data_IF_128173968674
#
_entry.id   IF_128173968674
#
_cell.length_a   1.000
_cell.length_b   1.000
_cell.length_c   1.000
_cell.angle_alpha   90.00
_cell.angle_beta   90.00
_cell.angle_gamma   90.00
#
_symmetry.space_group_name_H-M   'P 1'
#
loop_
_entity.id
_entity.type
_entity.pdbx_description
1 polymer ?
#
# COMPACT_ATOMS: atom_id res chain seq x y z
N UNK A 1 6.51 7.72 -6.94
CA UNK A 1 6.85 6.59 -7.74
C UNK A 1 5.90 6.21 -8.52
N UNK A 2 4.20 5.52 -7.94
CA UNK A 2 3.35 5.27 -8.39
C UNK A 2 1.96 6.33 -8.51
N UNK A 3 2.28 7.27 -7.09
CA UNK A 3 0.95 7.72 -7.15
C UNK A 3 1.11 8.75 -8.08
N UNK A 4 -0.31 9.58 -8.41
CA UNK A 4 -0.47 10.82 -9.38
C UNK A 4 -1.95 11.14 -9.08
N UNK A 5 -2.44 12.05 -9.87
CA UNK A 5 -3.48 12.50 -9.39
C UNK A 5 -4.84 11.92 -9.98
N UNK A 6 -4.51 10.74 -10.62
CA UNK A 6 -5.83 9.57 -10.89
C UNK A 6 -5.95 8.58 -9.60
N UNK A 7 -4.49 8.73 -8.30
CA UNK A 7 -4.85 7.69 -7.42
C UNK A 7 -6.57 7.52 -6.44
N UNK A 8 -7.05 6.28 -6.45
CA UNK A 8 -8.27 6.47 -5.91
C UNK A 8 -8.05 5.33 -4.68
N UNK A 9 -8.93 5.65 -3.67
CA UNK A 9 -8.66 4.08 -2.90
C UNK A 9 -10.34 3.90 -2.71
N UNK A 10 -10.04 2.39 -3.31
CA UNK A 10 -11.48 1.20 -3.14
C UNK A 10 -11.64 0.63 -2.14
N UNK A 11 -12.44 0.63 -1.51
CA UNK A 11 -13.06 -0.64 -0.63
C UNK A 11 -14.08 -1.47 -0.94
N UNK A 12 -13.63 -2.87 -1.04
CA UNK A 12 -14.94 -3.84 -1.41
C UNK A 12 -15.35 -4.27 -0.37
N UNK A 13 -16.97 -5.04 -0.08
CA UNK A 13 -17.35 -5.18 0.87
C UNK A 13 -18.42 -6.40 0.67
N UNK A 14 -18.68 -7.60 1.26
CA UNK A 14 -19.19 -8.34 0.95
C UNK A 14 -21.02 -8.55 1.39
N UNK A 15 -21.89 -8.43 1.08
CA UNK A 15 -23.48 -8.48 1.57
C UNK A 15 -23.41 -10.03 2.64
N UNK A 16 -22.77 -11.14 1.88
CA UNK A 16 -22.30 -12.55 2.99
C UNK A 16 -21.11 -12.30 3.35
N UNK A 17 -21.41 -12.78 5.10
CA UNK A 17 -20.43 -13.33 5.87
C UNK A 17 -19.31 -13.81 5.42
N UNK A 18 -18.68 -13.94 4.25
CA UNK A 18 -17.79 -14.75 3.38
C UNK A 18 -16.53 -14.77 4.36
N UNK A 19 -16.34 -16.09 5.28
CA UNK A 19 -15.66 -15.74 6.25
C UNK A 19 -13.77 -16.84 5.39
N UNK A 20 -14.25 -17.55 4.51
CA UNK A 20 -13.15 -18.19 3.75
C UNK A 20 -12.32 -17.21 3.04
N UNK A 21 -11.11 -16.97 3.30
CA UNK A 21 -9.86 -16.36 2.45
C UNK A 21 -9.91 -16.87 1.16
N UNK A 22 -9.59 -18.44 1.09
CA UNK A 22 -9.66 -18.53 -0.40
C UNK A 22 -10.58 -18.04 -1.19
N UNK A 23 -11.96 -18.63 -0.75
CA UNK A 23 -13.15 -17.87 -1.72
C UNK A 23 -13.06 -16.34 -1.46
N UNK A 24 -12.57 -15.37 -0.98
CA UNK A 24 -12.78 -14.19 -0.94
C UNK A 24 -11.71 -13.77 -2.07
N UNK A 25 -9.99 -14.66 -1.89
CA UNK A 25 -9.42 -14.19 -2.95
C UNK A 25 -10.00 -14.51 -4.38
N UNK A 26 -10.16 -15.58 -4.45
CA UNK A 26 -10.87 -15.63 -6.12
C UNK A 26 -11.84 -14.51 -6.46
N UNK A 27 -13.14 -14.01 -5.92
CA UNK A 27 -13.97 -13.25 -6.05
C UNK A 27 -13.13 -12.22 -6.49
N UNK A 28 -12.19 -11.85 -5.62
CA UNK A 28 -11.01 -10.51 -5.57
C UNK A 28 -10.19 -10.17 -6.96
N UNK A 29 -9.53 -11.32 -7.18
CA UNK A 29 -9.16 -11.51 -8.71
C UNK A 29 -10.02 -11.79 -10.07
N UNK A 30 -11.15 -12.22 -9.69
CA UNK A 30 -12.44 -12.04 -10.76
C UNK A 30 -12.98 -10.59 -10.74
N UNK A 31 -12.85 -9.93 -9.77
CA UNK A 31 -13.43 -8.46 -9.80
C UNK A 31 -12.43 -7.40 -10.29
N UNK A 32 -10.99 -8.22 -9.79
CA UNK A 32 -9.49 -7.17 -10.59
C UNK A 32 -9.68 -7.07 -12.14
N UNK A 33 -10.03 -8.90 -12.66
CA UNK A 33 -9.94 -9.40 -14.36
C UNK A 33 -11.40 -8.42 -15.09
N UNK A 34 -12.35 -8.07 -14.16
CA UNK A 34 -13.58 -8.05 -14.79
C UNK A 34 -13.38 -6.32 -14.93
N UNK A 35 -12.60 -5.93 -14.12
CA UNK A 35 -12.49 -4.28 -13.74
C UNK A 35 -11.16 -3.85 -15.16
N UNK A 36 -10.27 -4.73 -15.13
CA UNK A 36 -9.52 -4.65 -16.41
C UNK A 36 -9.84 -4.52 -17.41
N UNK A 37 -10.63 -5.30 -17.95
CA UNK A 37 -11.82 -5.26 -19.29
C UNK A 37 -12.71 -4.58 -19.47
N UNK A 38 -13.49 -3.81 -18.54
CA UNK A 38 -13.93 -3.11 -18.31
C UNK A 38 -13.71 -1.52 -18.81
N UNK A 39 -12.46 -0.92 -18.54
CA UNK A 39 -12.15 -0.17 -18.50
C UNK A 39 -10.82 -0.18 -19.95
N UNK A 40 -10.09 -1.41 -20.23
CA UNK A 40 -8.94 -1.17 -21.23
C UNK A 40 -9.55 -2.22 -22.15
N UNK A 41 -10.84 -3.25 -22.19
CA UNK A 41 -10.68 -3.82 -23.35
C UNK A 41 -10.14 -4.78 -24.00
N UNK A 42 -9.50 -5.26 -22.50
CA UNK A 42 -7.82 -6.68 -22.17
C UNK A 42 -7.88 -7.77 -21.83
N UNK A 43 -7.79 -8.15 -21.87
CA UNK A 43 -7.13 -9.59 -21.05
C UNK A 43 -5.96 -8.89 -20.53
N UNK A 44 -5.19 -8.54 -21.00
CA UNK A 44 -3.39 -8.29 -20.48
C UNK A 44 -3.81 -7.02 -19.00
N UNK A 45 -3.33 -7.44 -17.83
CA UNK A 45 -3.42 -7.31 -16.56
C UNK A 45 -2.61 -5.69 -16.67
N UNK A 46 -3.57 -4.63 -16.70
CA UNK A 46 -3.08 -3.56 -17.02
C UNK A 46 -3.24 -2.26 -15.42
N UNK A 47 -3.92 -2.88 -14.90
CA UNK A 47 -4.64 -1.96 -13.40
C UNK A 47 -3.30 -2.18 -12.73
N UNK A 48 -3.03 -1.07 -12.19
CA UNK A 48 -2.29 -0.76 -11.22
C UNK A 48 -2.56 -0.59 -9.67
N UNK A 49 -2.29 -1.61 -9.03
CA UNK A 49 -2.52 -1.71 -7.48
C UNK A 49 -1.70 -2.24 -6.70
N UNK A 50 -2.22 -1.99 -5.18
CA UNK A 50 -1.92 -2.53 -3.82
C UNK A 50 -3.51 -3.08 -3.14
N UNK A 51 -3.43 -4.05 -2.79
CA UNK A 51 -4.49 -4.17 -1.69
C UNK A 51 -4.22 -4.82 -0.78
N UNK A 52 -5.03 -4.57 0.54
CA UNK A 52 -4.98 -5.17 1.70
C UNK A 52 -6.61 -5.89 1.74
N UNK A 53 -6.51 -7.22 2.55
CA UNK A 53 -7.52 -7.91 2.91
C UNK A 53 -7.41 -7.15 4.70
N UNK A 54 -9.05 -7.67 5.34
CA UNK A 54 -9.22 -7.08 6.85
C UNK A 54 -10.27 -7.53 6.90
N UNK A 55 -9.84 -8.50 8.18
CA UNK A 55 -11.58 -8.71 8.80
C UNK A 55 -12.16 -7.84 9.60
N UNK A 56 -13.46 -7.72 9.47
CA UNK A 56 -14.38 -7.12 9.80
C UNK A 56 -14.94 -7.46 11.11
N UNK A 57 -15.61 -7.15 11.91
CA UNK A 57 -15.92 -7.52 13.29
C UNK A 57 -16.45 -8.84 13.32
N UNK A 58 -17.54 -8.70 12.18
CA UNK A 58 -18.60 -10.39 11.91
C UNK A 58 -17.72 -11.31 11.05
N UNK A 59 -16.50 -11.03 11.17
CA UNK A 59 -15.08 -12.17 10.70
C UNK A 59 -15.07 -12.52 8.88
N UNK A 60 -16.16 -11.12 8.31
CA UNK A 60 -16.24 -11.38 7.52
C UNK A 60 -14.96 -10.63 6.32
N UNK A 61 -14.33 -10.91 5.33
CA UNK A 61 -13.41 -10.10 4.39
C UNK A 61 -13.66 -8.67 3.87
N UNK A 62 -12.83 -7.54 4.04
CA UNK A 62 -12.64 -6.72 3.14
C UNK A 62 -11.59 -6.89 2.63
N UNK A 63 -11.51 -6.23 1.40
CA UNK A 63 -10.51 -5.63 0.15
C UNK A 63 -10.47 -3.90 0.59
N UNK A 64 -9.22 -3.65 0.88
CA UNK A 64 -8.97 -2.19 0.81
C UNK A 64 -7.83 -1.86 -0.36
N UNK A 65 -8.34 -1.34 -1.57
CA UNK A 65 -7.56 -1.61 -3.06
C UNK A 65 -7.15 0.21 -3.06
N UNK A 66 -5.56 0.58 -3.19
CA UNK A 66 -5.35 1.65 -3.53
C UNK A 66 -5.19 1.72 -5.46
N UNK A 67 -5.32 2.23 -5.79
CA UNK A 67 -5.64 2.02 -7.24
C UNK A 67 -4.71 3.67 -8.13
N UNK A 68 -3.38 3.09 -8.67
CA UNK A 68 -2.52 4.14 -9.45
C UNK A 68 -3.18 4.37 -10.92
N UNK A 69 -3.32 5.60 -11.44
CA UNK A 69 -3.80 6.13 -13.16
C UNK A 69 -4.98 5.66 -12.84
N UNK A 70 -6.00 5.69 -12.12
CA UNK A 70 -7.10 5.12 -12.08
C UNK A 70 -8.03 5.89 -12.98
N UNK A 71 -8.97 5.05 -14.03
CA UNK A 71 -9.67 6.11 -14.98
C UNK A 71 -10.68 6.61 -14.29
N UNK A 72 -11.57 7.29 -14.63
CA UNK A 72 -13.16 7.50 -13.86
C UNK A 72 -14.17 6.27 -14.24
N UNK A 73 -14.55 5.72 -12.97
CA UNK A 73 -15.44 4.56 -13.89
C UNK A 73 -16.35 4.92 -12.74
N UNK A 74 -17.81 5.05 -13.35
CA UNK A 74 -19.13 5.31 -12.85
C UNK A 74 -19.25 4.15 -11.22
N UNK A 75 -19.79 4.68 -10.35
CA UNK A 75 -19.97 3.91 -8.76
C UNK A 75 -21.04 2.50 -9.49
N UNK A 76 -22.08 2.92 -10.08
CA UNK A 76 -22.92 1.98 -10.80
C UNK A 76 -22.18 0.33 -10.94
N UNK A 77 -21.25 0.75 -12.19
CA UNK A 77 -20.65 -0.06 -13.31
C UNK A 77 -19.58 -0.81 -11.98
N UNK A 78 -19.16 -0.26 -11.02
CA UNK A 78 -17.82 -0.63 -10.00
C UNK A 78 -19.02 -1.74 -8.86
N UNK A 79 -20.33 -1.27 -8.64
CA UNK A 79 -21.17 -2.33 -7.88
C UNK A 79 -21.36 -3.48 -8.65
N UNK A 80 -22.00 -3.26 -10.18
CA UNK A 80 -22.17 -4.09 -10.90
C UNK A 80 -20.79 -5.35 -11.23
N UNK A 81 -19.54 -4.79 -11.22
CA UNK A 81 -18.51 -5.44 -11.56
C UNK A 81 -18.57 -6.42 -10.75
N UNK A 82 -18.61 -5.89 -9.06
CA UNK A 82 -18.54 -6.18 -7.85
C UNK A 82 -19.14 -7.60 -7.96
N UNK A 83 -20.59 -6.95 -7.97
CA UNK A 83 -21.46 -7.78 -7.47
C UNK A 83 -22.12 -9.02 -6.34
N UNK A 84 -20.91 -8.44 -5.37
CA UNK A 84 -20.71 -9.50 -4.02
C UNK A 84 -21.21 -8.38 -2.66
N UNK A 85 -21.54 -7.22 -3.28
CA UNK A 85 -21.97 -6.33 -2.07
C UNK A 85 -21.28 -4.95 -2.28
N UNK A 86 -21.13 -4.05 -1.18
CA UNK A 86 -21.20 -2.89 -1.44
C UNK A 86 -19.42 -2.45 -1.71
N UNK A 87 -19.75 -1.51 -2.15
CA UNK A 87 -18.29 -0.89 -3.41
C UNK A 87 -18.20 1.09 -2.96
N UNK A 88 -17.22 1.57 -2.07
CA UNK A 88 -16.94 2.79 -2.06
C UNK A 88 -15.75 2.78 -2.39
N UNK A 89 -15.32 4.03 -3.52
CA UNK A 89 -14.41 4.67 -3.98
C UNK A 89 -14.23 6.18 -3.39
N UNK A 90 -13.04 6.63 -3.13
CA UNK A 90 -12.49 8.21 -2.49
C UNK A 90 -11.57 8.53 -3.90
N UNK A 91 -11.44 9.33 -4.23
CA UNK A 91 -10.29 10.04 -4.86
C UNK A 91 -9.34 10.06 -3.67
N UNK A 92 -7.92 10.22 -4.10
CA UNK A 92 -7.14 11.02 -3.05
C UNK A 92 -6.38 12.27 -3.16
N UNK A 93 -7.51 13.57 -4.08
CA UNK A 93 -6.84 14.56 -4.45
C UNK A 93 -6.45 15.26 -3.54
N UNK A 94 -6.39 14.88 -2.21
CA UNK A 94 -6.81 16.28 -0.97
C UNK A 94 -5.57 15.85 -0.38
N UNK A 95 -4.37 15.05 -0.57
CA UNK A 95 -3.16 14.87 0.55
C UNK A 95 -2.22 15.05 -0.44
N UNK A 96 -1.85 16.54 0.51
CA UNK A 96 -1.12 17.02 0.04
C UNK A 96 0.77 16.96 0.28
N UNK A 97 0.43 15.87 0.41
CA UNK A 97 1.66 14.88 0.50
C UNK A 97 1.46 13.62 0.13
N UNK A 98 2.28 12.82 -0.63
CA UNK A 98 2.62 11.41 -1.20
C UNK A 98 2.80 10.74 -0.10
N UNK A 99 3.53 11.08 0.94
CA UNK A 99 3.57 10.41 2.23
C UNK A 99 2.39 10.15 3.38
N UNK A 100 1.60 11.41 3.28
CA UNK A 100 -0.15 11.10 3.70
C UNK A 100 -0.97 9.70 3.10
N UNK A 101 -0.49 9.95 1.88
CA UNK A 101 -1.01 8.57 1.06
C UNK A 101 -0.13 7.17 1.54
N UNK A 102 0.34 6.79 1.62
CA UNK A 102 1.31 5.71 2.09
C UNK A 102 1.07 5.39 3.36
N UNK A 103 1.17 6.36 4.51
CA UNK A 103 0.42 6.16 5.46
C UNK A 103 -0.70 5.79 5.98
N UNK A 104 -1.79 6.07 5.11
CA UNK A 104 -3.16 5.93 5.19
C UNK A 104 -3.52 4.50 4.79
N UNK A 105 -2.53 3.87 3.88
CA UNK A 105 -2.22 2.96 3.41
C UNK A 105 -2.16 2.06 4.39
N UNK A 106 -0.86 2.24 4.99
CA UNK A 106 -0.45 1.50 5.94
C UNK A 106 -1.09 1.17 7.38
N UNK A 107 -1.83 2.10 7.70
CA UNK A 107 -2.87 2.30 8.77
C UNK A 107 -3.51 0.68 8.38
N UNK A 108 -4.37 -0.03 7.20
CA UNK A 108 -4.75 -0.50 6.91
C UNK A 108 -4.22 -1.83 6.74
N UNK A 109 -2.55 -1.66 6.44
CA UNK A 109 -2.03 -2.61 6.55
C UNK A 109 -1.59 -3.34 7.82
N UNK A 110 -1.12 -2.27 9.00
CA UNK A 110 -1.00 -2.45 10.19
C UNK A 110 -2.25 -3.35 10.82
N UNK A 111 -3.60 -2.92 10.68
CA UNK A 111 -4.23 -3.43 11.26
C UNK A 111 -5.04 -4.67 10.76
N UNK A 112 -4.62 -5.04 9.08
CA UNK A 112 -4.46 -6.01 8.42
C UNK A 112 -3.62 -7.72 8.93
N UNK A 113 -2.52 -7.07 9.15
CA UNK A 113 -0.81 -7.57 9.94
C UNK A 113 -1.40 -8.10 10.77
N UNK A 114 -1.65 -7.19 12.03
CA UNK A 114 -1.84 -7.24 13.43
C UNK A 114 -2.69 -8.21 14.01
N UNK A 115 -3.36 -8.48 13.48
CA UNK A 115 -4.50 -9.44 13.64
C UNK A 115 -4.23 -11.07 13.14
N UNK A 116 -3.43 -11.01 12.08
CA UNK A 116 -2.93 -12.27 11.04
C UNK A 116 -2.20 -12.48 10.85
N UNK A 117 -0.96 -11.78 10.95
CA UNK A 117 0.23 -12.63 11.40
C UNK A 117 0.36 -14.08 12.18
N UNK A 118 -0.39 -14.62 12.96
CA UNK A 118 -0.52 -14.95 14.00
C UNK A 118 -1.11 -16.65 13.06
N UNK A 119 -2.31 -16.51 12.79
CA UNK A 119 -2.90 -17.42 11.93
C UNK A 119 -2.68 -17.53 10.23
N UNK A 120 -1.69 -16.56 9.76
CA UNK A 120 -1.23 -16.74 7.95
C UNK A 120 0.07 -17.07 7.88
N UNK A 121 0.89 -17.59 8.88
CA UNK A 121 2.23 -18.13 8.31
C UNK A 121 2.22 -18.39 7.21
N UNK A 122 3.02 -18.03 6.42
CA UNK A 122 3.14 -18.88 5.04
C UNK A 122 1.97 -18.03 3.85
N UNK A 123 1.08 -16.85 4.48
CA UNK A 123 0.39 -15.98 3.28
C UNK A 123 0.45 -14.86 3.03
N UNK A 124 0.19 -14.21 1.99
CA UNK A 124 0.78 -12.51 1.18
C UNK A 124 0.13 -12.19 2.13
N UNK A 125 0.62 -11.13 3.15
CA UNK A 125 0.02 -9.64 4.23
C UNK A 125 -0.73 -8.85 3.15
N UNK A 126 -0.51 -8.87 1.54
CA UNK A 126 -0.68 -7.72 0.26
C UNK A 126 -0.48 -8.08 -0.69
N UNK A 127 -1.26 -7.84 -1.87
CA UNK A 127 -1.48 -8.17 -3.21
C UNK A 127 -1.14 -7.19 -3.51
N UNK A 128 -0.34 -7.05 -5.10
CA UNK A 128 0.20 -6.04 -5.73
C UNK A 128 0.00 -6.23 -7.34
N UNK A 129 -0.03 -5.80 -8.04
CA UNK A 129 0.21 -5.91 -9.44
C UNK A 129 1.39 -5.74 -9.90
N UNK A 130 2.18 -6.41 -10.50
CA UNK A 130 3.36 -6.84 -11.33
C UNK A 130 3.65 -5.72 -12.13
N UNK A 131 2.86 -4.62 -12.41
CA UNK A 131 3.07 -3.42 -13.59
C UNK A 131 3.16 -2.51 -12.48
N UNK A 132 3.77 -2.25 -11.35
CA UNK A 132 4.21 -1.29 -10.59
C UNK A 132 5.23 -0.87 -10.50
N UNK A 133 5.88 0.89 -11.12
CA UNK A 133 7.38 0.68 -10.58
C UNK A 133 7.89 0.81 -9.32
N UNK A 134 8.97 0.20 -9.40
CA UNK A 134 9.74 -0.06 -8.29
C UNK A 134 10.36 0.96 -7.55
N UNK A 135 10.75 1.46 -6.37
CA UNK A 135 11.37 2.11 -6.36
C UNK A 135 13.07 2.45 -6.20
N UNK A 136 13.55 3.42 -7.08
CA UNK A 136 15.12 3.43 -6.83
C UNK A 136 16.04 3.37 -5.81
N UNK A 137 16.57 2.96 -5.75
CA UNK A 137 17.39 2.45 -3.94
C UNK A 137 18.90 2.87 -4.94
N UNK A 138 19.49 4.09 -4.55
CA UNK A 138 20.98 4.34 -4.65
C UNK A 138 21.70 4.31 -3.62
N UNK A 139 22.58 3.39 -3.22
CA UNK A 139 23.57 3.59 -1.99
C UNK A 139 24.82 4.49 -2.51
N UNK A 140 24.95 5.41 -1.99
CA UNK A 140 26.23 6.39 -1.88
C UNK A 140 27.18 6.00 -0.81
N UNK A 141 28.21 5.73 -1.10
CA UNK A 141 29.13 5.51 0.31
C UNK A 141 30.49 7.06 0.42
N UNK A 142 30.06 7.93 1.19
CA UNK A 142 31.07 8.77 1.41
C UNK A 142 31.62 8.88 3.09
N UNK A 143 32.96 9.71 2.61
CA UNK A 143 33.48 9.55 3.42
C UNK A 143 33.17 11.29 4.26
N UNK A 144 32.07 11.86 3.79
CA UNK A 144 32.36 13.18 4.05
C UNK A 144 30.63 13.17 5.04
N UNK A 145 30.56 14.42 6.25
CA UNK A 145 29.89 14.12 7.47
C UNK A 145 28.39 14.57 6.69
N UNK A 146 27.87 13.74 6.82
CA UNK A 146 25.90 13.46 6.20
C UNK A 146 25.37 14.59 6.79
N UNK A 147 25.67 15.45 7.91
CA UNK A 147 25.11 16.90 8.58
C UNK A 147 25.47 18.21 7.70
N UNK A 148 26.78 17.80 6.94
CA UNK A 148 27.03 18.83 5.72
C UNK A 148 26.89 18.91 4.48
N UNK A 149 25.95 17.58 4.25
CA UNK A 149 25.28 17.48 3.12
C UNK A 149 23.73 17.64 2.73
N UNK A 150 22.97 17.81 3.90
CA UNK A 150 22.05 18.30 4.52
C UNK A 150 21.39 19.59 5.08
N UNK A 151 20.87 20.52 4.33
CA UNK A 151 20.08 21.69 4.69
C UNK A 151 19.00 21.03 5.36
N UNK A 152 18.93 21.98 6.47
CA UNK A 152 17.81 21.42 7.80
C UNK A 152 16.26 21.76 7.27
N UNK A 153 16.16 22.55 6.47
CA UNK A 153 15.02 23.25 5.92
C UNK A 153 14.07 21.57 4.98
N UNK A 154 15.31 21.11 3.95
CA UNK A 154 14.69 19.88 3.22
C UNK A 154 14.24 18.76 4.76
N UNK A 155 14.28 18.66 5.82
CA UNK A 155 13.77 17.57 6.29
C UNK A 155 12.74 17.74 7.03
N UNK A 156 12.21 16.53 5.72
CA UNK A 156 10.17 15.81 6.11
C UNK A 156 10.22 15.44 7.77
N UNK A 157 11.04 14.69 8.39
CA UNK A 157 11.33 14.22 9.45
C UNK A 157 12.29 13.27 9.89
N UNK A 158 12.61 13.65 11.09
CA UNK A 158 13.52 13.21 12.08
C UNK A 158 13.33 12.07 12.88
N UNK A 159 14.01 11.08 13.82
CA UNK A 159 13.49 10.31 14.53
C UNK A 159 15.10 10.05 15.45
N UNK A 160 14.84 9.48 16.44
CA UNK A 160 16.38 8.59 16.65
C UNK A 160 16.19 7.79 17.61
N UNK A 161 16.71 6.64 17.75
CA UNK A 161 16.38 5.37 18.26
C UNK A 161 17.59 4.25 19.08
N UNK A 162 17.26 4.04 19.94
CA UNK A 162 18.68 3.11 20.10
C UNK A 162 18.25 1.95 19.48
N UNK A 163 18.74 1.05 19.29
CA UNK A 163 19.00 -0.50 18.69
C UNK A 163 19.86 -1.26 19.25
N UNK A 164 19.89 -2.28 18.84
CA UNK A 164 21.14 -3.46 19.47
C UNK A 164 21.64 -4.27 18.15
N UNK A 165 22.66 -4.00 18.32
CA UNK A 165 23.79 -4.77 16.95
C UNK A 165 24.61 -5.74 17.60
N UNK A 166 24.48 -6.79 17.55
CA UNK A 166 25.80 -7.86 16.84
C UNK A 166 27.14 -7.46 16.73
N UNK A 167 27.71 -7.33 17.34
CA UNK A 167 28.84 -6.82 17.09
C UNK A 167 30.66 -7.53 17.32
N UNK A 168 30.93 -8.64 17.00
CA UNK A 168 32.37 -9.11 17.79
C UNK A 168 31.90 -9.99 19.26
N UNK A 169 30.76 -10.67 18.29
CA UNK A 169 30.27 -11.60 19.23
C UNK A 169 29.51 -11.20 21.09
N UNK A 170 28.43 -9.86 20.77
CA UNK A 170 28.56 -9.09 21.80
C UNK A 170 26.97 -7.99 21.41
N UNK A 171 26.35 -7.75 21.97
CA UNK A 171 25.30 -7.37 22.10
C UNK A 171 25.77 -5.70 21.97
N UNK A 172 25.62 -5.02 21.19
CA UNK A 172 26.21 -3.13 21.79
C UNK A 172 25.19 -2.47 21.56
N UNK A 173 24.73 -1.46 22.47
CA UNK A 173 24.17 -0.48 21.81
C UNK A 173 24.55 0.42 20.83
N UNK A 174 23.31 0.54 19.57
CA UNK A 174 23.32 1.53 18.27
C UNK A 174 22.42 2.37 18.20
N UNK A 175 23.26 3.69 18.55
CA UNK A 175 22.29 4.95 18.01
C UNK A 175 22.14 5.07 16.42
N UNK A 176 20.71 4.60 16.44
CA UNK A 176 19.95 5.05 15.29
C UNK A 176 19.33 6.14 14.46
N UNK A 177 20.15 7.60 14.00
CA UNK A 177 19.54 8.73 13.24
C UNK A 177 18.88 8.19 11.87
N UNK A 178 17.24 8.84 12.06
CA UNK A 178 16.83 8.31 10.39
C UNK A 178 16.19 9.74 10.40
N UNK A 179 16.32 9.99 8.96
CA UNK A 179 15.74 11.30 8.28
C UNK A 179 15.28 10.90 7.30
N UNK A 180 14.35 11.70 6.57
CA UNK A 180 13.45 11.68 5.72
C UNK A 180 13.60 13.52 4.97
N UNK A 181 14.48 12.93 3.82
CA UNK A 181 14.79 14.64 3.07
C UNK A 181 14.19 14.68 2.36
N UNK A 182 13.27 15.55 2.03
CA UNK A 182 12.84 16.35 0.36
C UNK A 182 14.25 16.50 -0.08
N UNK A 183 13.94 16.07 -1.68
CA UNK A 183 15.12 16.11 -2.76
C UNK A 183 14.20 16.84 -3.78
N UNK A 184 14.22 17.95 -4.33
CA UNK A 184 13.73 18.53 -5.12
C UNK A 184 14.08 17.95 -6.74
N UNK A 185 13.60 17.63 -7.40
CA UNK A 185 14.51 16.95 -8.86
C UNK A 185 14.63 18.58 -9.70
N UNK A 186 15.78 18.44 -10.32
CA UNK A 186 16.08 19.41 -11.43
C UNK A 186 15.90 19.16 -12.35
#
# INVERSE_FOLDING_TARGET
>A
TNFDDKTSFLTLTTKENIQDRQYFNILFDKFIKRLNYHIYHSNKRLIKYIAVLERQKRGAWHAHILLFNFPYVPHKDLLRIWGHGAVRINKLDSLDDSSNAGRYVAKYMEKGIGQELLESLGKKAFYSSRNLKQPEEIKLLTNENVEDLIQTDDILYESTYNSKVFRKGHLVNNEVKYRKIKIDKE
#
